data_IF_550124125822
#
_entry.id   IF_550124125822
#
_cell.length_a   1.000
_cell.length_b   1.000
_cell.length_c   1.000
_cell.angle_alpha   90.00
_cell.angle_beta   90.00
_cell.angle_gamma   90.00
#
_symmetry.space_group_name_H-M   'P 1'
#
loop_
_entity.id
_entity.type
_entity.pdbx_description
1 polymer ?
2 non-polymer ?
3 non-polymer ?
4 non-polymer ?
5 non-polymer ?
6 water ?
#
# COMPACT_ATOMS: atom_id res chain seq x y z
N UNK A 3 -1.10 -31.81 -2.70
CA UNK A 3 -1.92 -30.70 -2.22
C UNK A 3 -1.49 -30.27 -0.82
N UNK A 4 -0.18 -30.27 -0.61
CA UNK A 4 0.46 -29.75 0.61
C UNK A 4 1.81 -29.18 0.18
N UNK A 5 1.75 -28.15 -0.67
CA UNK A 5 2.81 -27.82 -1.62
C UNK A 5 4.11 -27.40 -0.94
N UNK A 6 5.19 -27.54 -1.70
CA UNK A 6 6.54 -27.26 -1.24
C UNK A 6 7.10 -26.07 -2.01
N UNK A 7 7.69 -25.12 -1.27
CA UNK A 7 8.36 -23.97 -1.85
C UNK A 7 9.82 -24.05 -1.43
N UNK A 8 10.73 -23.94 -2.40
CA UNK A 8 12.14 -24.08 -2.13
C UNK A 8 12.81 -22.71 -2.20
N UNK A 9 13.88 -22.56 -1.42
CA UNK A 9 14.82 -21.48 -1.63
C UNK A 9 16.04 -22.10 -2.30
N UNK A 10 16.59 -21.40 -3.30
CA UNK A 10 17.73 -21.90 -4.04
C UNK A 10 19.03 -21.19 -3.70
N UNK A 11 19.00 -20.17 -2.85
CA UNK A 11 20.23 -19.61 -2.31
C UNK A 11 20.69 -20.41 -1.10
N UNK A 12 19.74 -20.93 -0.32
CA UNK A 12 20.01 -21.61 0.95
C UNK A 12 19.61 -23.09 0.96
N UNK A 13 19.04 -23.61 -0.13
CA UNK A 13 18.42 -24.94 -0.18
C UNK A 13 17.35 -25.16 0.90
N UNK A 14 16.90 -24.10 1.57
CA UNK A 14 15.85 -24.24 2.57
C UNK A 14 14.53 -24.54 1.87
N UNK A 15 13.74 -25.43 2.48
CA UNK A 15 12.44 -25.83 1.92
C UNK A 15 11.40 -25.69 3.00
N UNK A 16 10.23 -25.18 2.61
CA UNK A 16 9.10 -25.01 3.53
C UNK A 16 7.86 -25.62 2.90
N UNK A 17 6.93 -26.06 3.74
CA UNK A 17 5.70 -26.69 3.28
C UNK A 17 4.53 -25.75 3.53
N UNK A 18 3.70 -25.58 2.52
CA UNK A 18 2.61 -24.62 2.51
C UNK A 18 1.30 -25.39 2.53
N UNK A 19 0.62 -25.39 3.68
CA UNK A 19 -0.76 -25.83 3.76
C UNK A 19 -1.75 -24.68 3.87
N UNK A 20 -1.26 -23.46 4.13
CA UNK A 20 -2.14 -22.31 4.29
C UNK A 20 -2.95 -22.03 3.01
N UNK A 21 -2.40 -22.40 1.85
CA UNK A 21 -3.06 -22.12 0.58
C UNK A 21 -4.38 -22.86 0.45
N UNK A 22 -4.60 -23.89 1.27
CA UNK A 22 -5.86 -24.62 1.29
C UNK A 22 -7.01 -23.75 1.77
N UNK A 23 -6.73 -22.82 2.69
CA UNK A 23 -7.71 -21.86 3.18
C UNK A 23 -8.04 -20.81 2.13
N UNK A 24 -7.25 -20.70 1.06
CA UNK A 24 -7.54 -19.75 0.01
C UNK A 24 -8.91 -19.99 -0.58
N UNK A 25 -9.52 -18.91 -1.05
CA UNK A 25 -10.92 -18.94 -1.44
C UNK A 25 -11.08 -18.21 -2.77
N UNK A 26 -10.48 -17.02 -2.87
CA UNK A 26 -10.58 -16.22 -4.08
C UNK A 26 -9.76 -16.85 -5.22
N UNK A 27 -9.86 -16.24 -6.39
CA UNK A 27 -9.22 -16.74 -7.59
C UNK A 27 -8.08 -15.81 -8.00
N UNK A 28 -7.09 -16.36 -8.71
CA UNK A 28 -5.82 -15.69 -8.97
C UNK A 28 -5.75 -15.02 -10.35
N UNK A 29 -6.47 -15.53 -11.34
CA UNK A 29 -6.28 -15.18 -12.73
C UNK A 29 -5.64 -16.31 -13.50
N UNK A 30 -4.87 -17.16 -12.82
CA UNK A 30 -4.18 -18.26 -13.47
C UNK A 30 -5.11 -19.46 -13.61
N UNK A 31 -4.96 -20.16 -14.73
CA UNK A 31 -5.62 -21.45 -14.94
C UNK A 31 -4.56 -22.54 -15.04
N UNK A 32 -5.00 -23.78 -15.24
CA UNK A 32 -4.03 -24.86 -15.39
C UNK A 32 -3.17 -24.69 -16.62
N UNK A 33 -3.60 -23.86 -17.57
CA UNK A 33 -2.94 -23.73 -18.87
C UNK A 33 -2.49 -22.31 -19.20
N UNK A 34 -2.49 -21.40 -18.21
CA UNK A 34 -1.98 -20.06 -18.38
C UNK A 34 -1.70 -19.46 -17.00
N UNK A 35 -0.58 -18.79 -16.89
CA UNK A 35 -0.18 -18.10 -15.67
C UNK A 35 -0.16 -16.60 -15.93
N UNK A 36 -0.80 -15.85 -15.02
CA UNK A 36 -0.96 -14.41 -15.16
C UNK A 36 -0.18 -13.64 -14.10
N UNK A 37 0.77 -14.31 -13.44
CA UNK A 37 1.53 -13.76 -12.34
C UNK A 37 2.19 -12.42 -12.62
N UNK A 38 2.11 -11.88 -13.84
CA UNK A 38 2.76 -10.60 -14.14
C UNK A 38 1.77 -9.61 -14.75
N UNK A 39 0.49 -9.97 -14.78
CA UNK A 39 -0.59 -9.02 -15.03
C UNK A 39 -0.79 -8.16 -13.78
N UNK A 40 -0.79 -6.84 -13.96
CA UNK A 40 -0.83 -5.94 -12.81
C UNK A 40 -2.15 -6.04 -12.04
N UNK A 41 -3.27 -5.81 -12.73
CA UNK A 41 -4.59 -5.73 -12.10
C UNK A 41 -5.46 -6.85 -12.67
N UNK A 42 -5.29 -8.08 -12.21
CA UNK A 42 -6.05 -9.20 -12.80
C UNK A 42 -7.47 -9.26 -12.25
N UNK A 43 -8.42 -9.53 -13.13
CA UNK A 43 -9.82 -9.64 -12.76
C UNK A 43 -10.56 -10.47 -13.79
N UNK A 52 -22.95 -3.97 -5.60
CA UNK A 52 -23.58 -4.18 -4.30
C UNK A 52 -23.73 -5.69 -4.04
N UNK A 53 -23.60 -6.09 -2.77
CA UNK A 53 -23.56 -7.51 -2.39
C UNK A 53 -24.76 -7.84 -1.51
N UNK A 54 -25.29 -9.05 -1.69
CA UNK A 54 -26.53 -9.47 -1.04
C UNK A 54 -26.27 -10.18 0.28
N UNK A 55 -27.35 -10.54 0.97
CA UNK A 55 -27.27 -11.11 2.30
C UNK A 55 -26.94 -12.59 2.27
N UNK A 56 -27.37 -13.29 1.22
CA UNK A 56 -27.00 -14.68 1.04
C UNK A 56 -25.49 -14.84 1.05
N UNK A 57 -24.82 -14.10 0.15
CA UNK A 57 -23.37 -14.14 0.10
C UNK A 57 -22.74 -13.68 1.40
N UNK A 58 -23.46 -12.86 2.19
CA UNK A 58 -22.82 -12.11 3.26
C UNK A 58 -22.54 -12.96 4.48
N UNK A 59 -23.33 -14.02 4.72
CA UNK A 59 -23.13 -14.73 5.99
C UNK A 59 -21.94 -15.69 5.98
N UNK A 60 -21.74 -16.55 4.96
CA UNK A 60 -20.53 -17.39 4.98
C UNK A 60 -19.28 -16.58 5.24
N UNK A 61 -19.22 -15.37 4.66
CA UNK A 61 -18.06 -14.50 4.84
C UNK A 61 -17.97 -13.98 6.26
N UNK A 62 -19.11 -13.69 6.91
CA UNK A 62 -19.06 -13.33 8.32
C UNK A 62 -18.65 -14.53 9.15
N UNK A 63 -19.27 -15.69 8.89
CA UNK A 63 -18.99 -16.92 9.62
C UNK A 63 -17.51 -17.29 9.51
N UNK A 64 -17.03 -17.48 8.28
CA UNK A 64 -15.62 -17.70 8.00
C UNK A 64 -14.71 -16.75 8.80
N UNK A 65 -14.92 -15.44 8.65
CA UNK A 65 -14.08 -14.47 9.37
C UNK A 65 -14.22 -14.64 10.88
N UNK A 66 -15.46 -14.74 11.39
CA UNK A 66 -15.67 -14.87 12.82
C UNK A 66 -15.01 -16.14 13.36
N UNK A 67 -14.94 -17.19 12.54
CA UNK A 67 -14.36 -18.46 12.97
C UNK A 67 -12.86 -18.36 13.18
N UNK A 68 -12.16 -17.64 12.30
CA UNK A 68 -10.72 -17.54 12.47
C UNK A 68 -10.37 -16.52 13.53
N UNK A 69 -11.18 -15.47 13.68
CA UNK A 69 -10.91 -14.47 14.70
C UNK A 69 -11.01 -15.06 16.11
N UNK A 70 -12.00 -15.92 16.34
CA UNK A 70 -12.09 -16.54 17.66
C UNK A 70 -11.03 -17.64 17.79
N UNK A 71 -10.74 -18.33 16.70
CA UNK A 71 -9.60 -19.24 16.68
C UNK A 71 -8.31 -18.51 17.05
N UNK A 72 -8.21 -17.23 16.68
CA UNK A 72 -6.98 -16.48 16.93
C UNK A 72 -6.83 -16.07 18.39
N UNK A 73 -7.94 -15.83 19.10
CA UNK A 73 -7.84 -15.51 20.52
C UNK A 73 -7.98 -16.79 21.32
N UNK A 74 -7.82 -17.93 20.65
CA UNK A 74 -7.79 -19.25 21.27
C UNK A 74 -9.08 -19.52 22.06
N UNK A 75 -10.20 -19.05 21.53
CA UNK A 75 -11.54 -19.40 21.99
C UNK A 75 -12.43 -19.75 20.79
N UNK A 76 -11.88 -20.61 19.93
CA UNK A 76 -12.60 -21.17 18.79
C UNK A 76 -13.88 -21.86 19.26
N UNK A 77 -15.01 -21.51 18.63
CA UNK A 77 -16.23 -22.28 18.78
C UNK A 77 -16.86 -22.30 20.15
N UNK A 78 -16.31 -21.52 21.08
CA UNK A 78 -16.83 -21.46 22.44
C UNK A 78 -18.23 -20.84 22.43
N UNK A 79 -18.79 -20.61 23.62
CA UNK A 79 -20.07 -19.92 23.69
C UNK A 79 -19.94 -18.48 23.22
N UNK A 80 -18.88 -17.78 23.65
CA UNK A 80 -18.70 -16.39 23.22
C UNK A 80 -18.60 -16.29 21.70
N UNK A 81 -18.05 -17.31 21.03
CA UNK A 81 -18.07 -17.33 19.57
C UNK A 81 -19.47 -17.55 19.03
N UNK A 82 -20.11 -18.66 19.43
CA UNK A 82 -21.40 -19.02 18.87
C UNK A 82 -22.45 -17.92 19.07
N UNK A 83 -22.38 -17.19 20.17
CA UNK A 83 -23.34 -16.09 20.35
C UNK A 83 -23.01 -14.93 19.43
N UNK A 84 -21.72 -14.73 19.12
CA UNK A 84 -21.33 -13.71 18.14
C UNK A 84 -21.71 -14.14 16.73
N UNK A 85 -21.63 -15.43 16.43
CA UNK A 85 -22.12 -15.94 15.15
C UNK A 85 -23.63 -15.74 15.04
N UNK A 86 -24.36 -16.12 16.09
CA UNK A 86 -25.80 -15.89 16.14
C UNK A 86 -26.12 -14.41 16.03
N UNK A 87 -25.37 -13.58 16.76
CA UNK A 87 -25.61 -12.14 16.75
C UNK A 87 -25.48 -11.56 15.35
N UNK A 88 -24.39 -11.90 14.64
CA UNK A 88 -24.17 -11.35 13.30
C UNK A 88 -25.24 -11.85 12.34
N UNK A 89 -25.53 -13.17 12.38
CA UNK A 89 -26.57 -13.73 11.52
C UNK A 89 -27.87 -12.93 11.62
N UNK A 90 -28.31 -12.66 12.85
CA UNK A 90 -29.56 -11.91 13.05
C UNK A 90 -29.45 -10.47 12.55
N UNK A 91 -28.27 -9.86 12.69
CA UNK A 91 -28.09 -8.50 12.16
C UNK A 91 -28.04 -8.50 10.63
N UNK A 92 -27.57 -9.60 10.02
CA UNK A 92 -27.65 -9.70 8.56
C UNK A 92 -29.07 -10.01 8.12
N UNK A 93 -29.84 -10.71 8.94
CA UNK A 93 -31.28 -10.76 8.71
C UNK A 93 -31.89 -9.38 8.82
N UNK A 94 -31.59 -8.67 9.93
CA UNK A 94 -32.27 -7.43 10.26
C UNK A 94 -31.93 -6.31 9.27
N UNK A 95 -30.63 -6.08 9.03
CA UNK A 95 -30.17 -4.98 8.19
C UNK A 95 -29.64 -5.42 6.84
N UNK A 96 -29.59 -6.71 6.56
CA UNK A 96 -28.92 -7.26 5.39
C UNK A 96 -27.45 -6.84 5.33
N UNK A 97 -26.88 -6.52 6.49
CA UNK A 97 -25.46 -6.22 6.67
C UNK A 97 -25.17 -6.33 8.17
N UNK A 98 -23.97 -5.96 8.59
CA UNK A 98 -23.65 -6.02 10.00
C UNK A 98 -22.46 -5.11 10.29
N UNK A 99 -22.14 -5.00 11.58
CA UNK A 99 -21.10 -4.10 12.05
C UNK A 99 -20.06 -4.90 12.82
N UNK A 100 -18.79 -4.54 12.63
CA UNK A 100 -17.69 -5.23 13.26
C UNK A 100 -17.43 -4.68 14.65
N UNK A 101 -17.10 -5.57 15.58
CA UNK A 101 -16.57 -5.19 16.88
C UNK A 101 -15.25 -4.44 16.69
N UNK A 102 -14.96 -3.53 17.62
CA UNK A 102 -13.66 -2.87 17.63
C UNK A 102 -12.53 -3.89 17.48
N UNK A 103 -12.60 -4.98 18.24
CA UNK A 103 -11.57 -6.01 18.19
C UNK A 103 -11.55 -6.73 16.84
N UNK A 104 -12.72 -7.01 16.29
CA UNK A 104 -12.78 -7.64 14.98
C UNK A 104 -12.24 -6.72 13.89
N UNK A 105 -12.47 -5.40 14.02
CA UNK A 105 -11.93 -4.47 13.03
C UNK A 105 -10.40 -4.45 13.05
N UNK A 106 -9.79 -4.51 14.24
CA UNK A 106 -8.33 -4.45 14.34
C UNK A 106 -7.70 -5.75 13.82
N UNK A 107 -8.24 -6.88 14.25
CA UNK A 107 -7.81 -8.18 13.75
C UNK A 107 -7.93 -8.24 12.22
N UNK A 108 -9.13 -7.95 11.70
CA UNK A 108 -9.40 -7.95 10.27
C UNK A 108 -8.41 -7.08 9.53
N UNK A 109 -8.26 -5.83 9.96
CA UNK A 109 -7.32 -4.92 9.29
C UNK A 109 -5.91 -5.49 9.29
N UNK A 110 -5.45 -5.97 10.44
CA UNK A 110 -4.07 -6.45 10.55
C UNK A 110 -3.84 -7.65 9.66
N UNK A 111 -4.86 -8.46 9.44
CA UNK A 111 -4.76 -9.67 8.65
C UNK A 111 -4.96 -9.41 7.17
N UNK A 112 -5.63 -8.32 6.81
CA UNK A 112 -5.56 -7.83 5.45
C UNK A 112 -4.11 -7.52 5.06
N UNK A 113 -3.39 -6.83 5.96
CA UNK A 113 -1.98 -6.57 5.70
C UNK A 113 -1.18 -7.87 5.68
N UNK A 114 -1.34 -8.70 6.71
CA UNK A 114 -0.67 -9.99 6.80
C UNK A 114 -0.81 -10.80 5.52
N UNK A 115 -1.93 -10.63 4.82
CA UNK A 115 -2.23 -11.39 3.62
C UNK A 115 -1.92 -10.63 2.34
N UNK A 116 -1.45 -9.39 2.45
CA UNK A 116 -1.10 -8.62 1.28
C UNK A 116 0.13 -9.27 0.61
N UNK A 117 -0.11 -10.13 -0.37
CA UNK A 117 0.96 -10.97 -0.88
C UNK A 117 2.02 -10.20 -1.65
N UNK A 118 1.68 -9.01 -2.13
CA UNK A 118 2.64 -8.14 -2.79
C UNK A 118 3.42 -7.25 -1.83
N UNK A 119 3.16 -7.34 -0.50
CA UNK A 119 3.84 -6.49 0.48
C UNK A 119 5.10 -7.18 1.03
N UNK A 120 6.23 -6.49 0.92
CA UNK A 120 7.50 -7.05 1.40
C UNK A 120 7.77 -6.71 2.87
N UNK A 121 7.06 -5.74 3.44
CA UNK A 121 7.33 -5.31 4.80
C UNK A 121 6.45 -5.96 5.84
N UNK A 122 5.88 -7.11 5.52
CA UNK A 122 4.80 -7.70 6.31
C UNK A 122 5.27 -8.29 7.62
N UNK A 123 6.58 -8.35 7.86
CA UNK A 123 7.11 -8.87 9.11
C UNK A 123 6.53 -8.04 10.28
N UNK A 124 6.02 -6.84 9.95
CA UNK A 124 5.52 -5.87 10.91
C UNK A 124 3.99 -5.91 11.07
N UNK A 125 3.32 -6.89 10.44
CA UNK A 125 1.87 -6.80 10.27
C UNK A 125 1.14 -6.70 11.60
N UNK A 126 1.63 -7.36 12.65
CA UNK A 126 0.93 -7.31 13.94
C UNK A 126 1.10 -5.96 14.62
N UNK A 127 2.14 -5.20 14.30
CA UNK A 127 2.33 -3.85 14.85
C UNK A 127 1.67 -2.85 13.91
N UNK A 128 0.35 -2.75 14.01
CA UNK A 128 -0.42 -1.86 13.16
C UNK A 128 -1.43 -1.11 14.02
N UNK A 129 -1.45 0.20 13.88
CA UNK A 129 -2.33 1.04 14.68
C UNK A 129 -3.59 1.30 13.88
N UNK A 130 -4.70 0.76 14.35
CA UNK A 130 -5.96 0.88 13.63
C UNK A 130 -6.74 2.07 14.17
N UNK A 131 -7.11 2.98 13.29
CA UNK A 131 -7.90 4.15 13.66
C UNK A 131 -9.32 3.94 13.15
N UNK A 132 -10.26 3.80 14.08
CA UNK A 132 -11.65 3.56 13.72
C UNK A 132 -12.28 4.90 13.40
N UNK A 133 -12.51 5.17 12.12
CA UNK A 133 -13.22 6.37 11.72
C UNK A 133 -14.60 6.04 11.19
N UNK A 134 -15.16 4.92 11.65
CA UNK A 134 -16.49 4.56 11.19
C UNK A 134 -17.61 5.45 11.74
N UNK A 135 -17.33 6.36 12.71
CA UNK A 135 -18.31 7.37 13.12
C UNK A 135 -18.27 8.62 12.25
N UNK A 136 -17.44 8.62 11.20
CA UNK A 136 -17.28 9.77 10.34
C UNK A 136 -18.49 9.96 9.44
N UNK A 137 -18.83 11.23 9.16
CA UNK A 137 -20.01 11.54 8.35
C UNK A 137 -19.76 12.57 7.25
N UNK A 138 -18.66 13.35 7.30
CA UNK A 138 -18.44 14.47 6.41
C UNK A 138 -17.00 14.45 5.91
N UNK A 139 -16.78 15.08 4.76
CA UNK A 139 -15.42 15.21 4.25
C UNK A 139 -14.54 15.96 5.22
N UNK A 140 -15.09 16.95 5.95
CA UNK A 140 -14.31 17.64 6.97
C UNK A 140 -13.88 16.68 8.07
N UNK A 141 -14.75 15.75 8.44
CA UNK A 141 -14.35 14.75 9.40
C UNK A 141 -13.27 13.84 8.83
N UNK A 142 -13.41 13.46 7.57
CA UNK A 142 -12.38 12.69 6.89
C UNK A 142 -11.03 13.39 6.98
N UNK A 143 -10.98 14.64 6.49
CA UNK A 143 -9.77 15.43 6.60
C UNK A 143 -9.17 15.37 8.00
N UNK A 144 -10.03 15.54 9.01
CA UNK A 144 -9.56 15.55 10.38
C UNK A 144 -9.05 14.18 10.83
N UNK A 145 -9.72 13.10 10.42
CA UNK A 145 -9.18 11.77 10.74
C UNK A 145 -7.85 11.52 10.03
N UNK A 146 -7.76 11.89 8.75
CA UNK A 146 -6.53 11.68 7.99
C UNK A 146 -5.37 12.48 8.59
N UNK A 147 -5.66 13.70 9.06
CA UNK A 147 -4.61 14.53 9.65
C UNK A 147 -4.05 13.89 10.90
N UNK A 148 -4.92 13.34 11.74
CA UNK A 148 -4.43 12.65 12.93
C UNK A 148 -3.65 11.40 12.52
N UNK A 149 -4.14 10.70 11.49
CA UNK A 149 -3.38 9.58 10.95
C UNK A 149 -1.98 10.03 10.52
N UNK A 150 -1.89 11.05 9.67
CA UNK A 150 -0.58 11.48 9.18
C UNK A 150 0.32 11.83 10.35
N UNK A 151 -0.14 12.71 11.23
CA UNK A 151 0.68 13.10 12.37
C UNK A 151 1.08 11.90 13.21
N UNK A 152 0.12 11.02 13.53
CA UNK A 152 0.46 9.86 14.35
C UNK A 152 1.48 8.97 13.65
N UNK A 153 1.18 8.54 12.43
CA UNK A 153 2.04 7.59 11.73
C UNK A 153 3.43 8.16 11.44
N UNK A 154 3.55 9.48 11.42
CA UNK A 154 4.82 10.13 11.11
C UNK A 154 5.72 10.20 12.35
N UNK A 155 5.16 10.49 13.53
CA UNK A 155 5.85 10.37 14.81
C UNK A 155 7.26 10.98 14.74
N UNK A 156 7.33 12.20 14.21
CA UNK A 156 8.54 13.00 14.15
C UNK A 156 9.61 12.36 13.28
N UNK A 157 9.20 11.44 12.39
CA UNK A 157 10.11 10.69 11.56
C UNK A 157 10.33 9.26 12.00
N UNK A 158 10.13 8.95 13.29
CA UNK A 158 10.13 7.56 13.75
C UNK A 158 8.79 6.95 13.37
N UNK A 159 8.66 6.65 12.07
CA UNK A 159 7.36 6.37 11.47
C UNK A 159 6.70 5.16 12.13
N UNK A 160 5.38 5.16 12.10
CA UNK A 160 4.57 4.10 12.70
C UNK A 160 3.50 3.65 11.72
N UNK A 161 3.30 2.34 11.67
CA UNK A 161 2.28 1.79 10.79
C UNK A 161 0.91 2.12 11.34
N UNK A 162 0.02 2.58 10.46
CA UNK A 162 -1.34 2.96 10.87
C UNK A 162 -2.32 2.76 9.72
N UNK A 163 -3.58 2.62 10.08
CA UNK A 163 -4.67 2.58 9.11
C UNK A 163 -5.85 3.32 9.71
N UNK A 164 -6.57 4.05 8.86
CA UNK A 164 -7.77 4.76 9.26
C UNK A 164 -8.92 4.25 8.43
N UNK A 165 -9.95 3.70 9.09
CA UNK A 165 -11.00 2.94 8.44
C UNK A 165 -12.31 3.74 8.51
N UNK A 166 -12.70 4.34 7.39
CA UNK A 166 -13.94 5.09 7.27
C UNK A 166 -15.11 4.13 7.09
N UNK A 167 -16.36 4.64 7.17
CA UNK A 167 -17.52 3.74 7.18
C UNK A 167 -17.56 2.78 6.00
N UNK A 168 -18.01 1.56 6.28
CA UNK A 168 -18.12 0.56 5.24
C UNK A 168 -19.12 0.99 4.19
N UNK A 169 -18.92 0.49 2.97
CA UNK A 169 -19.91 0.63 1.92
C UNK A 169 -21.20 -0.07 2.33
N UNK A 170 -22.33 0.58 2.04
CA UNK A 170 -23.65 0.05 2.33
C UNK A 170 -24.38 -0.26 1.04
N UNK A 171 -24.97 0.78 0.45
CA UNK A 171 -25.76 0.61 -0.76
C UNK A 171 -24.90 0.59 -2.00
N UNK A 172 -23.81 1.35 -2.01
CA UNK A 172 -23.01 1.53 -3.21
C UNK A 172 -22.98 2.98 -3.67
N UNK A 173 -24.12 3.66 -3.59
CA UNK A 173 -24.19 5.08 -3.93
C UNK A 173 -23.76 5.98 -2.77
N UNK A 174 -23.50 5.41 -1.60
CA UNK A 174 -22.97 6.15 -0.45
C UNK A 174 -21.67 5.49 -0.05
N UNK A 175 -20.62 5.82 -0.79
CA UNK A 175 -19.27 5.35 -0.50
C UNK A 175 -18.45 6.50 0.07
N UNK A 176 -17.65 6.19 1.08
CA UNK A 176 -16.57 7.06 1.48
C UNK A 176 -15.35 6.73 0.63
N UNK A 177 -14.85 7.71 -0.10
CA UNK A 177 -13.66 7.50 -0.91
C UNK A 177 -12.67 8.64 -0.68
N UNK A 178 -11.42 8.29 -0.42
CA UNK A 178 -10.31 9.21 -0.65
C UNK A 178 -9.95 9.12 -2.13
N UNK A 179 -10.06 10.24 -2.85
CA UNK A 179 -9.84 10.22 -4.29
C UNK A 179 -8.36 10.22 -4.66
N UNK A 180 -7.48 10.63 -3.75
CA UNK A 180 -6.04 10.52 -3.96
C UNK A 180 -5.63 9.06 -3.97
N UNK A 181 -4.57 8.77 -4.74
CA UNK A 181 -4.02 7.41 -4.67
C UNK A 181 -3.21 7.21 -3.40
N UNK A 182 -2.53 8.26 -2.94
CA UNK A 182 -1.84 8.28 -1.65
C UNK A 182 -2.15 9.60 -0.96
N UNK A 183 -2.28 9.56 0.37
CA UNK A 183 -2.51 10.78 1.15
C UNK A 183 -1.54 11.88 0.77
N UNK A 184 -0.27 11.55 0.60
CA UNK A 184 0.76 12.52 0.24
C UNK A 184 1.38 12.10 -1.10
N UNK A 185 1.14 12.93 -2.13
CA UNK A 185 1.75 12.79 -3.44
C UNK A 185 2.09 14.17 -3.97
N UNK A 186 3.13 14.22 -4.81
CA UNK A 186 3.50 15.44 -5.49
C UNK A 186 2.65 15.63 -6.74
N UNK A 187 2.51 16.89 -7.16
CA UNK A 187 1.61 17.24 -8.24
C UNK A 187 2.24 16.91 -9.58
N UNK A 188 1.39 16.78 -10.59
CA UNK A 188 1.83 16.48 -11.93
C UNK A 188 1.29 17.43 -12.97
N UNK A 189 2.13 18.33 -13.45
CA UNK A 189 1.73 19.35 -14.42
C UNK A 189 2.39 19.04 -15.74
N UNK A 190 1.58 18.68 -16.73
CA UNK A 190 2.02 18.73 -18.11
C UNK A 190 2.37 20.18 -18.47
N UNK A 191 3.08 20.33 -19.58
CA UNK A 191 3.55 21.63 -20.00
C UNK A 191 2.96 22.04 -21.34
N UNK A 192 3.05 23.32 -21.71
CA UNK A 192 2.67 23.69 -23.09
C UNK A 192 3.58 23.05 -24.13
N UNK A 193 4.87 22.90 -23.84
CA UNK A 193 5.78 22.23 -24.74
C UNK A 193 5.70 20.71 -24.65
N UNK A 194 4.61 20.18 -24.12
CA UNK A 194 4.37 18.75 -24.06
C UNK A 194 4.84 18.00 -22.83
N UNK A 195 6.03 18.33 -22.32
CA UNK A 195 6.66 17.58 -21.23
C UNK A 195 5.87 17.75 -19.93
N UNK A 196 6.43 17.26 -18.82
CA UNK A 196 5.70 17.17 -17.56
C UNK A 196 6.55 17.66 -16.40
N UNK A 197 6.04 18.64 -15.65
CA UNK A 197 6.62 19.05 -14.38
C UNK A 197 5.98 18.26 -13.25
N UNK A 198 6.73 18.10 -12.16
CA UNK A 198 6.21 17.44 -10.97
C UNK A 198 6.24 15.93 -11.04
N UNK A 199 5.08 15.29 -11.06
CA UNK A 199 4.98 13.83 -11.09
C UNK A 199 4.03 13.42 -12.20
N UNK A 200 4.53 12.84 -13.30
CA UNK A 200 3.62 12.44 -14.39
C UNK A 200 2.53 11.47 -13.97
N UNK A 201 2.76 10.69 -12.91
CA UNK A 201 1.76 9.73 -12.45
C UNK A 201 0.42 10.39 -12.17
N UNK A 202 0.44 11.61 -11.62
CA UNK A 202 -0.73 12.24 -11.03
C UNK A 202 -1.33 13.33 -11.92
N UNK A 203 -0.96 13.37 -13.20
CA UNK A 203 -1.30 14.53 -14.01
C UNK A 203 -2.80 14.63 -14.21
N UNK A 204 -3.50 13.50 -14.27
CA UNK A 204 -4.96 13.59 -14.31
C UNK A 204 -5.49 14.02 -12.96
N UNK A 205 -5.01 13.40 -11.88
CA UNK A 205 -5.49 13.75 -10.54
C UNK A 205 -5.23 15.21 -10.22
N UNK A 206 -4.04 15.71 -10.56
CA UNK A 206 -3.73 17.12 -10.39
C UNK A 206 -4.73 17.98 -11.16
N UNK A 207 -5.18 17.51 -12.32
CA UNK A 207 -6.16 18.27 -13.10
C UNK A 207 -7.52 18.25 -12.44
N UNK A 208 -7.92 17.09 -11.89
CA UNK A 208 -9.22 16.99 -11.23
C UNK A 208 -9.28 17.96 -10.07
N UNK A 209 -8.23 18.01 -9.25
CA UNK A 209 -8.14 18.97 -8.16
C UNK A 209 -8.29 20.40 -8.67
N UNK A 210 -7.73 20.69 -9.86
CA UNK A 210 -7.89 22.04 -10.41
C UNK A 210 -9.33 22.27 -10.86
N UNK A 211 -9.95 21.26 -11.48
CA UNK A 211 -11.34 21.38 -11.90
C UNK A 211 -12.29 21.54 -10.72
N UNK A 212 -11.91 21.06 -9.53
CA UNK A 212 -12.70 21.30 -8.32
C UNK A 212 -12.26 22.55 -7.58
N UNK A 213 -11.24 23.24 -8.08
CA UNK A 213 -10.84 24.52 -7.55
C UNK A 213 -9.48 24.59 -6.88
N UNK A 214 -8.57 23.68 -7.16
CA UNK A 214 -7.23 23.83 -6.61
C UNK A 214 -6.52 24.99 -7.27
N UNK A 215 -5.65 25.63 -6.51
CA UNK A 215 -4.75 26.65 -7.06
C UNK A 215 -3.34 26.08 -7.00
N UNK A 216 -2.83 25.69 -8.15
CA UNK A 216 -1.61 24.91 -8.20
C UNK A 216 -0.39 25.82 -8.13
N UNK A 217 0.57 25.55 -7.23
CA UNK A 217 1.85 26.28 -7.26
C UNK A 217 2.78 25.78 -8.35
N UNK A 218 2.21 25.49 -9.52
CA UNK A 218 2.82 24.75 -10.63
C UNK A 218 4.35 24.71 -10.59
N UNK A 219 4.88 23.96 -9.63
CA UNK A 219 6.28 23.59 -9.57
C UNK A 219 6.45 22.08 -9.51
N UNK A 220 7.51 21.62 -8.86
CA UNK A 220 7.80 20.18 -8.83
C UNK A 220 7.10 19.48 -7.68
N UNK A 221 7.75 19.55 -6.52
CA UNK A 221 7.39 18.78 -5.34
C UNK A 221 6.28 19.49 -4.55
N UNK A 222 5.20 19.77 -5.26
CA UNK A 222 4.01 20.41 -4.70
C UNK A 222 3.10 19.33 -4.13
N UNK A 223 2.92 19.32 -2.81
CA UNK A 223 2.06 18.35 -2.15
C UNK A 223 0.62 18.59 -2.60
N UNK A 224 -0.01 17.56 -3.16
CA UNK A 224 -1.36 17.72 -3.63
C UNK A 224 -2.32 17.87 -2.45
N UNK A 225 -3.49 18.45 -2.68
CA UNK A 225 -4.52 18.51 -1.64
C UNK A 225 -5.32 17.23 -1.63
N UNK A 226 -5.94 16.96 -0.48
CA UNK A 226 -6.78 15.78 -0.34
C UNK A 226 -8.12 16.02 -1.03
N UNK A 227 -8.60 14.99 -1.74
CA UNK A 227 -9.94 15.00 -2.36
C UNK A 227 -10.76 13.94 -1.65
N UNK A 228 -11.62 14.37 -0.74
CA UNK A 228 -12.33 13.47 0.16
C UNK A 228 -13.81 13.48 -0.18
N UNK A 229 -14.33 12.30 -0.52
CA UNK A 229 -15.74 12.07 -0.75
C UNK A 229 -16.33 11.35 0.46
N UNK A 230 -17.36 11.92 1.06
CA UNK A 230 -18.01 11.32 2.22
C UNK A 230 -19.45 10.95 1.89
N UNK A 231 -19.85 9.74 2.28
CA UNK A 231 -21.22 9.24 2.15
C UNK A 231 -21.75 9.42 0.72
N UNK A 232 -20.89 9.13 -0.25
CA UNK A 232 -21.26 9.29 -1.64
C UNK A 232 -21.33 10.72 -2.14
N UNK A 233 -21.16 11.72 -1.29
CA UNK A 233 -21.26 13.12 -1.73
C UNK A 233 -20.06 13.53 -2.58
N UNK A 234 -20.28 14.55 -3.41
CA UNK A 234 -19.22 15.06 -4.28
C UNK A 234 -18.03 15.50 -3.44
N UNK A 235 -16.80 15.10 -3.79
CA UNK A 235 -15.67 15.28 -2.88
C UNK A 235 -15.21 16.73 -2.79
N UNK A 236 -14.40 17.00 -1.77
CA UNK A 236 -14.04 18.35 -1.37
C UNK A 236 -12.55 18.44 -1.07
N UNK A 237 -11.96 19.59 -1.38
CA UNK A 237 -10.52 19.74 -1.30
C UNK A 237 -10.10 20.22 0.09
N UNK A 238 -9.02 19.64 0.61
CA UNK A 238 -8.45 20.08 1.88
C UNK A 238 -6.93 19.98 1.79
N UNK A 239 -6.25 20.97 2.39
CA UNK A 239 -4.80 21.11 2.37
C UNK A 239 -4.23 20.67 3.72
N UNK A 240 -3.58 19.51 3.73
CA UNK A 240 -2.84 19.01 4.90
C UNK A 240 -1.91 20.11 5.37
N UNK A 241 -1.97 20.50 6.65
CA UNK A 241 -1.07 21.52 7.16
C UNK A 241 0.37 21.15 6.90
N UNK A 242 1.11 22.00 6.20
CA UNK A 242 2.46 21.61 5.75
C UNK A 242 3.37 21.17 6.87
N UNK A 243 3.06 21.52 8.12
CA UNK A 243 3.87 21.04 9.23
C UNK A 243 3.68 19.54 9.47
N UNK A 244 2.60 18.97 8.94
CA UNK A 244 2.34 17.54 9.04
C UNK A 244 2.98 16.74 7.91
N UNK A 245 3.37 17.40 6.82
CA UNK A 245 3.92 16.71 5.64
C UNK A 245 5.43 16.67 5.81
N UNK A 246 5.94 15.56 6.34
CA UNK A 246 7.38 15.46 6.61
C UNK A 246 8.12 15.06 5.34
N UNK A 247 9.10 15.88 4.96
CA UNK A 247 9.83 15.73 3.72
C UNK A 247 11.33 15.58 3.99
N UNK A 248 12.00 14.79 3.15
CA UNK A 248 13.42 14.51 3.29
C UNK A 248 14.18 15.03 2.07
N UNK A 249 15.06 16.03 2.20
CA UNK A 249 15.85 16.47 1.04
C UNK A 249 16.98 15.49 0.76
N UNK A 250 17.07 15.05 -0.50
CA UNK A 250 18.02 14.01 -0.89
C UNK A 250 19.40 14.62 -1.11
N UNK A 251 20.38 14.14 -0.33
CA UNK A 251 21.77 14.47 -0.58
C UNK A 251 22.57 13.18 -0.71
N UNK A 252 23.65 13.27 -1.44
CA UNK A 252 24.51 12.11 -1.51
C UNK A 252 25.66 12.26 -0.51
N UNK A 253 26.16 11.14 0.03
CA UNK A 253 27.28 11.24 0.98
C UNK A 253 28.62 11.40 0.28
N UNK A 254 28.61 11.82 -0.98
CA UNK A 254 29.82 12.12 -1.74
C UNK A 254 29.61 13.34 -2.63
N UNK A 255 28.72 13.21 -3.60
CA UNK A 255 28.58 14.16 -4.70
C UNK A 255 27.78 15.36 -4.23
N UNK A 256 28.45 16.51 -4.08
CA UNK A 256 27.78 17.71 -3.63
C UNK A 256 26.92 18.36 -4.71
N UNK A 257 27.10 18.00 -5.97
CA UNK A 257 26.11 18.42 -6.97
C UNK A 257 24.77 17.72 -6.77
N UNK A 258 24.74 16.69 -5.91
CA UNK A 258 23.48 16.04 -5.57
C UNK A 258 22.58 16.96 -4.75
N UNK A 259 23.16 17.86 -3.96
CA UNK A 259 22.36 18.93 -3.37
C UNK A 259 21.66 19.72 -4.45
N UNK A 260 22.42 20.14 -5.47
CA UNK A 260 21.88 20.97 -6.54
C UNK A 260 20.93 20.22 -7.44
N UNK A 261 20.98 18.88 -7.43
CA UNK A 261 19.92 18.09 -8.05
C UNK A 261 18.55 18.57 -7.57
N UNK A 262 18.45 18.96 -6.30
CA UNK A 262 17.27 19.60 -5.78
C UNK A 262 16.09 18.66 -5.67
N UNK A 263 16.30 17.51 -5.05
CA UNK A 263 15.26 16.51 -4.92
C UNK A 263 14.91 16.30 -3.45
N UNK A 264 13.67 15.87 -3.23
CA UNK A 264 13.17 15.53 -1.92
C UNK A 264 12.01 14.57 -2.10
N UNK A 265 11.75 13.77 -1.08
CA UNK A 265 10.57 12.93 -1.06
C UNK A 265 9.87 13.11 0.29
N UNK A 266 8.61 12.68 0.32
CA UNK A 266 7.84 12.69 1.56
C UNK A 266 8.10 11.43 2.36
N UNK A 267 8.17 11.61 3.68
CA UNK A 267 8.52 10.49 4.53
C UNK A 267 7.47 9.41 4.56
N UNK A 268 6.21 9.76 4.28
CA UNK A 268 5.09 8.90 4.63
C UNK A 268 4.50 8.27 3.38
N UNK A 269 4.69 6.97 3.16
CA UNK A 269 3.93 6.30 2.11
C UNK A 269 2.62 5.83 2.70
N UNK A 270 1.50 6.27 2.13
CA UNK A 270 0.19 6.00 2.73
C UNK A 270 -0.79 5.82 1.58
N UNK A 271 -1.16 4.58 1.31
CA UNK A 271 -2.01 4.25 0.18
C UNK A 271 -3.45 4.50 0.57
N UNK A 272 -4.15 5.26 -0.25
CA UNK A 272 -5.49 5.70 0.13
C UNK A 272 -6.58 5.19 -0.80
N UNK A 273 -6.24 4.52 -1.90
CA UNK A 273 -7.19 4.26 -2.97
C UNK A 273 -7.63 2.80 -3.03
N UNK A 274 -7.22 1.98 -2.07
CA UNK A 274 -7.54 0.57 -2.11
C UNK A 274 -8.75 0.29 -1.23
N UNK A 275 -9.18 -0.96 -1.23
CA UNK A 275 -10.41 -1.38 -0.58
C UNK A 275 -10.08 -2.48 0.42
N UNK A 276 -10.44 -2.26 1.67
CA UNK A 276 -10.23 -3.21 2.74
C UNK A 276 -11.48 -4.07 2.90
N UNK A 277 -11.27 -5.39 2.91
CA UNK A 277 -12.36 -6.37 2.99
C UNK A 277 -12.21 -7.12 4.30
N UNK A 278 -13.25 -7.06 5.14
CA UNK A 278 -13.30 -7.81 6.39
C UNK A 278 -14.67 -8.48 6.48
N UNK A 279 -14.67 -9.80 6.68
CA UNK A 279 -15.88 -10.58 6.84
C UNK A 279 -16.99 -10.23 5.87
N UNK A 280 -16.64 -9.97 4.62
CA UNK A 280 -17.63 -9.60 3.63
C UNK A 280 -17.94 -8.13 3.57
N UNK A 281 -17.48 -7.34 4.53
CA UNK A 281 -17.76 -5.91 4.56
C UNK A 281 -16.70 -5.14 3.79
N UNK A 282 -17.15 -4.15 3.03
CA UNK A 282 -16.28 -3.44 2.09
C UNK A 282 -16.00 -2.04 2.58
N UNK A 283 -14.74 -1.76 2.86
CA UNK A 283 -14.28 -0.46 3.33
C UNK A 283 -13.55 0.23 2.18
N UNK A 284 -14.27 1.13 1.50
CA UNK A 284 -13.79 1.82 0.31
C UNK A 284 -12.84 2.98 0.63
N UNK A 285 -12.71 3.37 1.90
CA UNK A 285 -11.78 4.42 2.32
C UNK A 285 -11.06 3.89 3.53
N UNK A 286 -9.79 3.52 3.34
CA UNK A 286 -8.99 2.91 4.40
C UNK A 286 -7.51 3.22 4.26
N UNK A 287 -7.12 4.51 4.17
CA UNK A 287 -5.69 4.82 4.01
C UNK A 287 -4.83 4.14 5.06
N UNK A 288 -3.73 3.51 4.59
CA UNK A 288 -2.79 2.81 5.43
C UNK A 288 -1.36 3.23 5.10
N UNK A 289 -0.51 3.27 6.10
CA UNK A 289 0.81 3.84 5.96
C UNK A 289 1.83 2.96 6.66
N UNK A 290 3.02 2.89 6.08
CA UNK A 290 4.13 2.35 6.83
C UNK A 290 5.33 3.26 6.71
N UNK A 291 6.42 2.71 6.19
CA UNK A 291 7.59 3.48 5.82
C UNK A 291 8.10 2.92 4.51
N UNK A 292 9.03 3.65 3.90
CA UNK A 292 9.48 3.33 2.57
C UNK A 292 10.63 2.34 2.60
N UNK A 293 10.58 1.37 1.71
CA UNK A 293 11.81 0.77 1.22
C UNK A 293 12.42 1.76 0.23
N UNK A 294 13.75 1.86 0.26
CA UNK A 294 14.39 2.91 -0.53
C UNK A 294 14.04 2.81 -2.00
N UNK A 295 13.87 1.59 -2.52
CA UNK A 295 13.82 1.42 -3.97
C UNK A 295 12.58 2.07 -4.57
N UNK A 296 11.45 2.07 -3.85
CA UNK A 296 10.27 2.69 -4.45
C UNK A 296 10.52 4.15 -4.76
N UNK A 297 11.34 4.82 -3.98
CA UNK A 297 11.73 6.20 -4.28
C UNK A 297 12.85 6.23 -5.30
N UNK A 298 14.02 5.69 -4.90
CA UNK A 298 15.23 5.85 -5.69
C UNK A 298 15.10 5.24 -7.08
N UNK A 299 14.53 4.04 -7.17
CA UNK A 299 14.41 3.32 -8.44
C UNK A 299 13.15 3.73 -9.20
N UNK A 300 11.99 3.43 -8.61
CA UNK A 300 10.72 3.58 -9.31
C UNK A 300 10.33 5.06 -9.43
N UNK A 301 10.08 5.73 -8.29
CA UNK A 301 9.66 7.13 -8.33
C UNK A 301 10.61 7.97 -9.17
N UNK A 302 11.89 7.92 -8.84
CA UNK A 302 12.86 8.79 -9.50
C UNK A 302 13.23 8.32 -10.93
N UNK A 303 13.29 7.00 -11.19
CA UNK A 303 13.87 6.50 -12.42
C UNK A 303 12.95 5.70 -13.33
N UNK A 304 11.69 5.48 -12.95
CA UNK A 304 10.71 5.06 -13.95
C UNK A 304 10.72 6.08 -15.09
N UNK A 305 10.62 5.57 -16.31
CA UNK A 305 10.70 6.45 -17.47
C UNK A 305 9.54 7.45 -17.48
N UNK A 306 8.34 6.99 -17.14
CA UNK A 306 7.16 7.84 -17.10
C UNK A 306 6.91 8.40 -15.70
N UNK A 307 7.90 8.36 -14.82
CA UNK A 307 7.86 9.05 -13.53
C UNK A 307 8.87 10.21 -13.59
N UNK A 308 9.72 10.41 -12.57
CA UNK A 308 10.60 11.58 -12.55
C UNK A 308 11.73 11.50 -13.56
N UNK A 309 12.16 10.30 -13.93
CA UNK A 309 12.99 10.13 -15.11
C UNK A 309 14.32 10.88 -14.98
N UNK A 310 15.00 10.67 -13.86
CA UNK A 310 16.18 11.46 -13.49
C UNK A 310 17.48 10.73 -13.79
N UNK A 311 17.41 9.56 -14.44
CA UNK A 311 18.65 8.90 -14.87
C UNK A 311 19.43 9.79 -15.83
N UNK A 312 18.73 10.52 -16.71
CA UNK A 312 19.36 11.46 -17.63
C UNK A 312 20.35 12.38 -16.92
N UNK A 313 19.87 13.11 -15.92
CA UNK A 313 20.68 14.15 -15.30
C UNK A 313 21.71 13.57 -14.34
N UNK A 314 21.35 12.53 -13.59
CA UNK A 314 22.32 12.00 -12.65
C UNK A 314 23.49 11.35 -13.39
N UNK A 315 23.24 10.77 -14.56
CA UNK A 315 24.35 10.28 -15.38
C UNK A 315 25.23 11.42 -15.85
N UNK A 316 24.60 12.55 -16.20
CA UNK A 316 25.33 13.71 -16.68
C UNK A 316 26.40 14.11 -15.67
N UNK A 317 25.96 14.55 -14.49
CA UNK A 317 26.82 15.11 -13.46
C UNK A 317 27.77 14.09 -12.84
N UNK A 318 27.73 12.83 -13.28
CA UNK A 318 28.80 11.89 -13.00
C UNK A 318 29.80 11.80 -14.14
N UNK A 319 29.49 12.40 -15.29
CA UNK A 319 30.26 12.27 -16.51
C UNK A 319 30.41 10.80 -16.88
N UNK A 320 29.42 10.26 -17.57
CA UNK A 320 29.36 8.83 -17.89
C UNK A 320 29.18 8.64 -19.39
N UNK A 321 29.64 7.49 -19.88
CA UNK A 321 29.47 7.15 -21.29
C UNK A 321 28.00 7.01 -21.60
N UNK A 322 27.33 8.10 -21.97
CA UNK A 322 25.93 8.04 -22.35
C UNK A 322 25.73 7.81 -23.84
N UNK A 323 26.81 7.82 -24.63
CA UNK A 323 26.70 7.50 -26.05
C UNK A 323 26.11 6.10 -26.25
N UNK A 324 26.59 5.13 -25.48
CA UNK A 324 26.30 3.73 -25.71
C UNK A 324 25.36 3.20 -24.64
N UNK A 325 24.66 2.12 -25.01
CA UNK A 325 23.76 1.46 -24.06
C UNK A 325 24.53 0.53 -23.12
N UNK A 326 25.56 -0.15 -23.64
CA UNK A 326 26.29 -1.20 -22.96
C UNK A 326 27.28 -0.67 -21.93
N UNK A 327 27.39 0.66 -21.81
CA UNK A 327 28.22 1.26 -20.78
C UNK A 327 27.61 1.16 -19.39
N UNK A 328 26.35 0.72 -19.29
CA UNK A 328 25.64 0.59 -18.01
C UNK A 328 25.61 1.90 -17.22
N UNK A 329 25.61 3.02 -17.95
CA UNK A 329 25.56 4.30 -17.27
C UNK A 329 24.26 4.44 -16.49
N UNK A 330 23.16 3.84 -17.00
CA UNK A 330 21.89 3.87 -16.28
C UNK A 330 21.99 3.11 -14.96
N UNK A 331 22.59 1.92 -14.98
CA UNK A 331 22.74 1.14 -13.75
C UNK A 331 23.57 1.91 -12.72
N UNK A 332 24.73 2.41 -13.15
CA UNK A 332 25.62 3.17 -12.28
C UNK A 332 24.91 4.33 -11.61
N UNK A 333 24.17 5.13 -12.39
CA UNK A 333 23.46 6.27 -11.86
C UNK A 333 22.33 5.84 -10.93
N UNK A 334 21.81 4.63 -11.11
CA UNK A 334 20.75 4.15 -10.25
C UNK A 334 21.28 3.84 -8.85
N UNK A 335 22.41 3.13 -8.77
CA UNK A 335 22.96 2.72 -7.48
C UNK A 335 23.30 3.94 -6.61
N UNK A 336 23.80 5.03 -7.21
CA UNK A 336 24.13 6.24 -6.46
C UNK A 336 22.88 6.91 -5.91
N UNK A 337 21.90 7.12 -6.79
CA UNK A 337 20.61 7.67 -6.44
C UNK A 337 20.05 6.99 -5.21
N UNK A 338 20.17 5.66 -5.15
CA UNK A 338 19.58 4.92 -4.04
C UNK A 338 20.44 4.98 -2.76
N UNK A 339 21.77 5.07 -2.89
CA UNK A 339 22.59 5.34 -1.70
C UNK A 339 22.17 6.69 -1.11
N UNK A 340 21.81 7.64 -1.97
CA UNK A 340 21.50 9.00 -1.54
C UNK A 340 20.14 9.05 -0.84
N UNK A 341 19.12 8.45 -1.46
CA UNK A 341 17.81 8.37 -0.82
C UNK A 341 17.95 7.78 0.58
N UNK A 342 18.59 6.61 0.67
CA UNK A 342 18.83 6.00 1.98
C UNK A 342 19.53 6.99 2.91
N UNK A 343 20.72 7.45 2.51
CA UNK A 343 21.55 8.30 3.36
C UNK A 343 20.74 9.48 3.92
N UNK A 344 20.09 10.23 3.03
CA UNK A 344 19.30 11.39 3.44
C UNK A 344 18.27 11.02 4.50
N UNK A 345 17.50 9.95 4.24
CA UNK A 345 16.45 9.55 5.17
C UNK A 345 17.02 9.17 6.54
N UNK A 346 18.22 8.57 6.57
CA UNK A 346 18.73 8.09 7.85
C UNK A 346 19.45 9.19 8.62
N UNK A 347 20.16 10.08 7.92
CA UNK A 347 20.78 11.19 8.63
C UNK A 347 19.74 12.22 9.08
N UNK A 348 18.46 11.98 8.80
CA UNK A 348 17.34 12.80 9.27
C UNK A 348 16.48 12.07 10.29
N UNK A 349 16.89 10.87 10.71
CA UNK A 349 16.12 10.03 11.64
C UNK A 349 14.72 9.72 11.14
N UNK A 350 14.54 9.69 9.81
CA UNK A 350 13.25 9.33 9.21
C UNK A 350 13.33 7.86 8.80
N UNK A 351 12.36 7.07 9.30
CA UNK A 351 12.37 5.63 9.13
C UNK A 351 12.44 5.26 7.65
N UNK A 352 13.34 4.35 7.31
CA UNK A 352 13.45 3.83 5.94
C UNK A 352 14.19 2.50 6.03
N UNK A 353 13.98 1.66 5.00
CA UNK A 353 14.60 0.34 4.96
C UNK A 353 15.22 0.17 3.58
N UNK A 354 16.43 -0.39 3.55
CA UNK A 354 17.12 -0.69 2.31
C UNK A 354 16.60 -2.01 1.75
N UNK A 355 16.66 -2.16 0.42
CA UNK A 355 16.08 -3.37 -0.19
C UNK A 355 16.75 -4.67 0.27
N UNK A 356 17.97 -4.60 0.83
CA UNK A 356 18.59 -5.81 1.39
C UNK A 356 17.99 -6.17 2.74
N UNK A 357 18.01 -5.22 3.69
CA UNK A 357 17.42 -5.43 5.00
C UNK A 357 15.97 -5.89 4.88
N UNK A 358 15.20 -5.26 3.99
CA UNK A 358 13.77 -5.57 3.92
C UNK A 358 13.53 -6.95 3.30
N UNK A 359 14.36 -7.37 2.34
CA UNK A 359 14.09 -8.67 1.75
C UNK A 359 14.58 -9.78 2.68
N UNK A 360 15.63 -9.54 3.46
CA UNK A 360 16.01 -10.53 4.46
C UNK A 360 14.91 -10.69 5.49
N UNK A 361 14.34 -9.57 5.95
CA UNK A 361 13.26 -9.65 6.94
C UNK A 361 12.08 -10.42 6.38
N UNK A 362 11.80 -10.27 5.09
CA UNK A 362 10.69 -11.00 4.49
C UNK A 362 10.95 -12.51 4.49
N UNK A 363 12.20 -12.94 4.26
CA UNK A 363 12.50 -14.36 4.35
C UNK A 363 12.35 -14.83 5.79
N UNK A 364 12.86 -14.04 6.74
CA UNK A 364 12.65 -14.34 8.16
C UNK A 364 11.16 -14.41 8.47
N UNK A 365 10.38 -13.44 7.92
CA UNK A 365 8.93 -13.41 8.11
C UNK A 365 8.26 -14.60 7.45
N UNK A 366 8.73 -14.98 6.26
CA UNK A 366 8.18 -16.16 5.60
C UNK A 366 8.33 -17.40 6.48
N UNK A 367 9.50 -17.57 7.11
CA UNK A 367 9.72 -18.71 7.99
C UNK A 367 8.69 -18.74 9.11
N UNK A 368 8.56 -17.61 9.81
CA UNK A 368 7.55 -17.48 10.85
C UNK A 368 6.17 -17.90 10.33
N UNK A 369 5.78 -17.40 9.16
CA UNK A 369 4.47 -17.72 8.61
C UNK A 369 4.29 -19.20 8.35
N UNK A 370 5.27 -19.84 7.68
CA UNK A 370 5.13 -21.27 7.39
C UNK A 370 5.10 -22.11 8.67
N UNK A 371 5.81 -21.69 9.70
CA UNK A 371 5.82 -22.40 10.98
C UNK A 371 4.50 -22.22 11.72
N UNK A 372 4.21 -21.01 12.17
CA UNK A 372 3.05 -20.79 13.03
C UNK A 372 1.74 -20.62 12.27
N UNK A 373 1.76 -20.67 10.94
CA UNK A 373 0.55 -20.43 10.14
C UNK A 373 0.38 -21.36 8.96
N UNK A 374 1.40 -22.12 8.55
CA UNK A 374 1.30 -23.03 7.45
C UNK A 374 1.55 -22.45 6.08
N UNK A 375 2.09 -21.25 5.99
CA UNK A 375 2.38 -20.65 4.70
C UNK A 375 2.35 -19.13 4.78
N UNK A 376 2.65 -18.51 3.65
CA UNK A 376 2.70 -17.07 3.47
C UNK A 376 2.48 -16.76 2.00
N UNK A 377 1.33 -16.22 1.61
CA UNK A 377 1.16 -15.82 0.21
C UNK A 377 2.17 -14.76 -0.17
N UNK A 378 2.73 -14.90 -1.35
CA UNK A 378 3.76 -13.97 -1.76
C UNK A 378 3.79 -13.88 -3.28
N UNK A 379 3.95 -12.66 -3.77
CA UNK A 379 3.96 -12.32 -5.18
C UNK A 379 5.40 -11.94 -5.48
N UNK A 380 6.13 -12.92 -6.03
CA UNK A 380 7.54 -12.75 -6.33
C UNK A 380 7.77 -11.61 -7.32
N UNK A 381 6.85 -11.42 -8.28
CA UNK A 381 6.95 -10.29 -9.19
C UNK A 381 7.08 -8.98 -8.42
N UNK A 382 6.28 -8.84 -7.35
CA UNK A 382 6.23 -7.62 -6.54
C UNK A 382 7.22 -7.61 -5.38
N UNK A 383 7.58 -8.78 -4.86
CA UNK A 383 8.46 -8.84 -3.68
C UNK A 383 9.91 -8.59 -4.08
N UNK A 384 10.34 -9.04 -5.25
CA UNK A 384 11.76 -8.82 -5.62
C UNK A 384 11.97 -7.34 -5.87
N UNK A 385 12.88 -6.68 -5.17
CA UNK A 385 13.09 -5.25 -5.38
C UNK A 385 13.41 -4.97 -6.85
N UNK A 386 13.04 -3.78 -7.34
CA UNK A 386 13.21 -3.48 -8.76
C UNK A 386 14.63 -3.13 -9.16
N UNK A 387 15.61 -3.38 -8.31
CA UNK A 387 17.00 -3.26 -8.69
C UNK A 387 17.74 -4.35 -7.95
N UNK A 388 18.87 -4.78 -8.51
CA UNK A 388 19.73 -5.78 -7.87
C UNK A 388 18.92 -7.00 -7.43
N UNK A 389 17.96 -7.40 -8.25
CA UNK A 389 17.18 -8.59 -7.99
C UNK A 389 17.90 -9.71 -7.25
N UNK A 390 18.86 -10.34 -7.93
CA UNK A 390 19.37 -11.63 -7.47
C UNK A 390 20.41 -11.50 -6.37
N UNK A 391 20.80 -10.28 -5.98
CA UNK A 391 21.66 -10.15 -4.83
C UNK A 391 20.87 -9.95 -3.55
N UNK A 392 19.54 -10.00 -3.62
CA UNK A 392 18.60 -10.01 -2.50
C UNK A 392 18.01 -11.41 -2.34
N UNK A 393 17.86 -11.88 -1.09
CA UNK A 393 17.50 -13.29 -0.89
C UNK A 393 16.10 -13.66 -1.37
N UNK A 394 15.22 -12.70 -1.65
CA UNK A 394 13.89 -13.09 -2.13
C UNK A 394 13.94 -13.52 -3.61
N UNK A 395 14.90 -13.00 -4.38
CA UNK A 395 15.02 -13.44 -5.78
C UNK A 395 15.10 -14.95 -5.89
N UNK A 396 15.81 -15.58 -4.95
CA UNK A 396 16.11 -17.00 -4.91
C UNK A 396 15.08 -17.81 -4.13
N UNK A 397 13.97 -17.19 -3.75
CA UNK A 397 12.98 -17.82 -2.89
C UNK A 397 11.71 -18.06 -3.69
N UNK A 398 11.40 -19.34 -3.92
CA UNK A 398 10.10 -19.68 -4.48
C UNK A 398 8.97 -19.24 -3.54
N UNK A 399 7.92 -18.69 -4.14
CA UNK A 399 6.78 -18.19 -3.39
C UNK A 399 5.49 -18.67 -4.03
N UNK A 400 4.63 -19.32 -3.24
CA UNK A 400 3.26 -19.58 -3.63
C UNK A 400 2.41 -18.32 -3.42
N UNK A 401 1.74 -17.85 -4.48
CA UNK A 401 0.80 -16.75 -4.40
C UNK A 401 -0.62 -17.29 -4.37
N UNK A 402 -1.40 -16.81 -3.40
CA UNK A 402 -2.80 -17.17 -3.29
C UNK A 402 -3.50 -16.09 -2.46
N UNK A 403 -4.82 -16.05 -2.58
CA UNK A 403 -5.61 -14.90 -2.16
C UNK A 403 -6.39 -15.27 -0.89
N UNK A 404 -5.81 -15.00 0.26
CA UNK A 404 -6.51 -15.14 1.51
C UNK A 404 -7.31 -13.88 1.82
N UNK A 405 -8.17 -13.98 2.83
CA UNK A 405 -8.98 -12.88 3.32
C UNK A 405 -8.95 -12.90 4.83
N UNK A 406 -9.11 -11.74 5.50
CA UNK A 406 -9.28 -10.36 5.03
C UNK A 406 -8.15 -9.87 4.12
N UNK A 407 -8.44 -8.87 3.27
CA UNK A 407 -7.52 -8.53 2.20
C UNK A 407 -7.70 -7.08 1.78
N UNK A 408 -6.60 -6.51 1.28
CA UNK A 408 -6.67 -5.23 0.59
C UNK A 408 -6.89 -5.50 -0.89
N UNK A 409 -7.81 -4.75 -1.50
CA UNK A 409 -8.20 -5.00 -2.88
C UNK A 409 -8.16 -3.70 -3.66
N UNK A 410 -7.74 -3.81 -4.92
CA UNK A 410 -7.80 -2.68 -5.83
C UNK A 410 -9.25 -2.32 -6.09
N UNK A 411 -9.46 -1.06 -6.46
CA UNK A 411 -10.83 -0.64 -6.72
C UNK A 411 -10.77 0.49 -7.73
N UNK A 412 -11.79 0.63 -8.56
CA UNK A 412 -11.74 1.66 -9.62
C UNK A 412 -11.65 3.06 -9.03
N UNK A 413 -11.01 3.95 -9.79
CA UNK A 413 -10.95 5.35 -9.37
C UNK A 413 -12.35 5.92 -9.23
N UNK A 414 -12.59 6.76 -8.21
CA UNK A 414 -13.96 7.22 -7.97
C UNK A 414 -14.51 8.13 -9.05
N UNK A 415 -13.64 8.78 -9.83
CA UNK A 415 -14.13 9.70 -10.85
C UNK A 415 -14.60 9.00 -12.12
N UNK A 416 -14.30 7.71 -12.28
CA UNK A 416 -14.95 6.93 -13.34
C UNK A 416 -16.30 6.41 -12.91
N UNK A 417 -16.51 6.28 -11.60
CA UNK A 417 -17.68 5.62 -11.03
C UNK A 417 -18.74 6.60 -10.53
N UNK A 418 -18.37 7.84 -10.21
CA UNK A 418 -19.19 8.71 -9.37
C UNK A 418 -20.34 9.33 -10.16
N UNK A 419 -21.56 8.91 -9.83
CA UNK A 419 -22.76 9.58 -10.29
C UNK A 419 -22.75 10.98 -9.71
N UNK A 420 -22.29 11.94 -10.51
CA UNK A 420 -21.96 13.29 -10.07
C UNK A 420 -23.16 14.23 -10.16
N UNK A 421 -22.99 15.42 -9.56
CA UNK A 421 -23.95 16.52 -9.76
C UNK A 421 -23.20 17.87 -9.88
X LIG B 1 2.97 -2.88 -1.27
X LIG B 1 6.73 -2.29 1.69
X LIG B 1 3.50 -1.25 5.21
X LIG B 1 0.01 -3.40 2.61
X LIG B 1 4.26 -2.64 -0.85
X LIG B 1 5.45 -2.39 -1.65
X LIG B 1 6.49 -2.21 -0.82
X LIG B 1 6.01 -2.37 0.53
X LIG B 1 7.96 -1.92 -1.22
X LIG B 1 5.46 -2.29 -3.19
X LIG B 1 4.95 -0.88 -3.46
X LIG B 1 5.11 -0.63 -4.92
X LIG B 1 6.17 -1.06 -5.51
X LIG B 1 4.18 -0.01 -5.47
X LIG B 1 6.21 -1.94 2.93
X LIG B 1 6.96 -1.59 4.12
X LIG B 1 6.09 -1.32 5.10
X LIG B 1 4.73 -1.46 4.56
X LIG B 1 8.51 -1.56 4.23
X LIG B 1 6.54 -0.91 6.51
X LIG B 1 5.72 -0.91 7.56
X LIG B 1 2.25 -1.71 4.84
X LIG B 1 0.99 -1.56 5.60
X LIG B 1 0.01 -2.16 4.88
X LIG B 1 0.60 -2.69 3.66
X LIG B 1 0.95 -0.85 6.95
X LIG B 1 -1.50 -2.32 5.21
X LIG B 1 -2.06 -1.92 6.36
X LIG B 1 0.45 -3.29 1.31
X LIG B 1 -0.35 -3.25 0.10
X LIG B 1 0.47 -3.11 -0.96
X LIG B 1 1.83 -3.03 -0.48
X LIG B 1 -1.89 -3.36 0.03
X LIG B 1 0.08 -2.98 -2.44
X LIG B 1 -0.51 -4.21 -3.11
X LIG B 1 -0.87 -3.74 -4.50
X LIG B 1 -1.51 -4.54 -5.25
X LIG B 1 -0.56 -2.54 -4.83
X LIG B 1 4.66 -2.63 0.47
X LIG B 1 4.86 -1.85 3.23
X LIG B 1 1.94 -2.39 3.70
X LIG B 1 1.76 -3.14 0.91
X LIG B 1 3.32 -2.78 2.13
X LIG C 1 6.59 -4.80 -8.29
X LIG C 1 6.43 -3.73 -7.45
X LIG C 1 6.87 -3.84 -6.17
X LIG C 1 5.85 -2.59 -7.88
X LIG C 1 5.41 -2.48 -9.14
X LIG C 1 4.87 -1.43 -9.54
X LIG C 1 5.56 -3.54 -10.01
X LIG C 1 6.16 -4.72 -9.57
X LIG C 1 5.09 -3.45 -11.26
X LIG C 1 6.30 -5.78 -10.41
X LIG C 1 4.83 -4.71 -11.97
X LIG C 1 6.00 -5.66 -11.83
X LIG C 1 4.60 -4.51 -13.46
X LIG C 1 5.73 -3.77 -13.91
X LIG C 1 4.51 -5.87 -14.20
X LIG C 1 4.40 -5.72 -15.72
X LIG C 1 3.40 -6.64 -13.69
X LIG D 1 0.52 -18.21 -12.21
X LIG E 1 3.08 1.80 -1.56
X LIG E 1 3.47 2.97 -2.17
X LIG E 1 3.06 3.26 -3.45
X LIG E 1 2.25 2.35 -4.14
X LIG E 1 1.83 1.16 -3.54
X LIG E 1 2.26 0.89 -2.23
X LIG E 1 0.95 0.11 -4.24
X LIG E 1 5.34 1.21 1.31
X LIG E 1 4.46 1.12 2.38
X LIG E 1 3.09 1.25 2.16
X LIG E 1 2.63 1.47 0.87
X LIG E 1 3.55 1.55 -0.17
X LIG E 1 2.10 1.17 3.28
X LIG E 1 -1.10 1.46 -4.53
X LIG E 1 0.32 0.98 -6.46
X LIG E 1 4.25 3.85 -1.51
X LIG E 1 3.46 4.41 -4.01
X LIG E 1 4.87 1.44 0.06
X LIG E 1 6.68 1.08 1.51
X LIG E 1 -0.16 0.51 -5.14
#
# INVERSE_FOLDING_TARGET
CPRFLKVKNWETDVVLTDTLHLKSTLETGCTEHICMGSIMLPSQHTRKPEDVATKDQLFPLAKEFLDQYYSSIKRFGSKAHMDRLEEVNKEIESTSTYQLKDTELIYGAKHAWRNASRCVGRIQWSKLQVFDARDCTTAHGMFNYICNHVKYATNKGNLRSAITIFPQRTDGKHDFRVWNSQLIRYAGYKQPDGSTLGDPANVQFTEICIQQGWKAPRGRFDVLPLLLQANGNDPELFQIPPELVLEVPIRHPKFDWFKDLGLKWYGLPAVSNMLLEIGGLEFSACPFSGWYMGTEIGVRDYCDNSRYNILEEVAKKMDLDMRKTSSLWKDQALVEINIAVLYSFQSDKVTIVDHHSATESFIKHMENEYRCRGGCPADWVWIVPPMSGSITPVFHQEMLNYRLTPSFEYQPDPWNTHVWKG
HEM CHA CHB CHC CHD C1A C2A C3A C4A CMA CAA CBA CGA O1A O2A C1B C2B C3B C4B CMB CAB CBB C1C C2C C3C C4C CMC CAC CBC C1D C2D C3D C4D CMD CAD CBD CGD O1D O2D NA NB NC ND FE
H4B N1 C2 N2 N3 C4 O4 C4A C8A N5 N8 C6 C7 C9 O9 C10 C11 O10
ZN ZN
A1A0K C11 C12 C13 C14 C15 C16 C17 C02 C03 C04 C05 C06 C07 C19 C20 F12 F13 N01 N02 N18
#
